data_IF_833547319378
#
_entry.id   IF_833547319378
#
_cell.length_a   1.000
_cell.length_b   1.000
_cell.length_c   1.000
_cell.angle_alpha   90.00
_cell.angle_beta   90.00
_cell.angle_gamma   90.00
#
_symmetry.space_group_name_H-M   'P 1'
#
loop_
_entity.id
_entity.type
_entity.pdbx_description
1 polymer ?
#
# COMPACT_ATOMS: atom_id res chain seq x y z
N UNK A 1 -38.02 28.43 17.64
CA UNK A 1 -37.60 27.10 17.16
C UNK A 1 -36.53 26.93 16.25
N UNK A 2 -35.54 26.87 17.15
CA UNK A 2 -33.98 27.00 16.42
C UNK A 2 -33.28 26.32 15.78
N UNK A 3 -32.73 26.69 14.61
CA UNK A 3 -32.31 26.26 13.42
C UNK A 3 -31.00 25.69 13.81
N UNK A 4 -31.16 24.64 14.03
CA UNK A 4 -29.63 23.49 14.16
C UNK A 4 -28.84 23.66 13.08
N UNK A 5 -27.90 25.12 13.41
CA UNK A 5 -27.01 25.07 12.39
C UNK A 5 -25.88 24.23 12.71
N UNK A 6 -25.83 23.00 12.04
CA UNK A 6 -24.58 21.91 12.21
C UNK A 6 -23.69 22.62 11.70
N UNK A 7 -22.65 22.96 11.84
CA UNK A 7 -21.04 23.78 11.17
C UNK A 7 -20.82 22.28 10.66
N UNK A 8 -20.87 22.74 9.47
CA UNK A 8 -19.86 21.70 8.86
C UNK A 8 -18.59 21.04 9.37
N UNK A 9 -18.49 19.75 9.86
CA UNK A 9 -17.09 19.58 10.13
C UNK A 9 -16.09 19.53 9.14
N UNK A 10 -15.02 20.56 9.04
CA UNK A 10 -14.20 20.98 8.54
C UNK A 10 -13.16 19.79 8.24
N UNK A 11 -13.36 19.39 7.13
CA UNK A 11 -12.94 17.88 6.46
C UNK A 11 -11.06 18.18 6.63
N UNK A 12 -10.84 17.06 7.89
CA UNK A 12 -9.52 17.39 7.93
C UNK A 12 -8.59 16.78 7.29
N UNK A 13 -8.72 17.02 5.91
CA UNK A 13 -7.10 16.79 4.87
C UNK A 13 -6.55 16.88 5.25
N UNK A 14 -5.97 16.23 6.12
CA UNK A 14 -4.16 16.78 6.62
C UNK A 14 -3.24 15.86 5.30
N UNK A 15 -2.88 16.88 4.30
CA UNK A 15 -1.89 16.80 3.43
C UNK A 15 -0.11 16.04 4.21
N UNK A 16 -0.25 14.95 4.03
CA UNK A 16 1.24 14.63 4.57
C UNK A 16 2.03 15.48 3.63
N UNK A 17 2.89 15.97 4.00
CA UNK A 17 4.24 16.86 2.93
C UNK A 17 5.40 15.49 3.27
N UNK A 18 5.65 14.94 1.81
CA UNK A 18 6.17 13.68 2.22
C UNK A 18 7.27 14.64 2.38
N UNK A 19 8.21 14.47 3.21
CA UNK A 19 10.06 14.64 3.24
C UNK A 19 11.14 13.77 2.76
N UNK A 20 12.13 13.83 1.87
CA UNK A 20 13.10 12.71 1.92
C UNK A 20 13.31 12.56 0.38
N UNK A 21 14.21 12.16 -0.04
CA UNK A 21 14.17 11.40 -1.32
C UNK A 21 12.94 10.14 -1.30
N UNK A 22 12.37 10.35 -3.12
CA UNK A 22 11.27 9.05 -3.06
C UNK A 22 12.08 7.55 -3.49
N UNK A 23 11.22 6.91 -2.67
CA UNK A 23 12.09 5.51 -2.34
C UNK A 23 10.83 4.71 -3.60
N UNK A 24 11.12 4.03 -4.25
CA UNK A 24 10.81 2.91 -4.99
C UNK A 24 10.28 1.63 -4.29
N UNK A 25 8.98 1.55 -4.00
CA UNK A 25 8.18 0.47 -3.16
C UNK A 25 7.30 -0.44 -4.03
N UNK A 26 7.85 -1.53 -4.01
CA UNK A 26 7.03 -3.10 -4.72
C UNK A 26 5.70 -3.30 -3.97
N UNK A 27 4.51 -3.56 -4.47
CA UNK A 27 3.85 -4.53 -3.71
C UNK A 27 3.41 -5.76 -3.98
N UNK A 28 3.80 -6.46 -4.26
CA UNK A 28 3.41 -8.18 -4.34
C UNK A 28 2.41 -8.80 -3.68
N UNK A 29 0.96 -8.96 -4.70
CA UNK A 29 -0.23 -9.44 -4.20
C UNK A 29 -0.25 -10.57 -4.57
N UNK A 30 -1.04 -11.46 -3.73
CA UNK A 30 -1.23 -13.32 -4.03
C UNK A 30 -1.91 -13.67 -2.64
N UNK A 31 -2.66 -14.79 -3.36
CA UNK A 31 -3.40 -15.58 -2.05
C UNK A 31 -2.14 -16.38 -0.91
N UNK A 32 -1.00 -16.47 -1.50
CA UNK A 32 -0.17 -17.19 -0.82
C UNK A 32 -0.31 -17.90 0.25
N UNK A 33 -1.20 -18.99 -0.17
CA UNK A 33 -1.94 -20.34 0.74
C UNK A 33 -1.05 -21.75 0.20
N UNK A 34 -0.13 -21.97 0.74
CA UNK A 34 0.82 -21.45 1.40
C UNK A 34 1.88 -20.44 0.24
N UNK A 35 2.89 -19.84 1.40
CA UNK A 35 3.92 -18.76 0.75
C UNK A 35 4.48 -19.94 0.55
N UNK A 36 5.71 -20.15 -0.57
CA UNK A 36 6.67 -21.05 -1.32
C UNK A 36 7.72 -20.32 -2.01
N UNK A 37 8.56 -21.22 -2.53
CA UNK A 37 10.02 -20.26 -3.14
C UNK A 37 9.91 -20.10 -4.75
N UNK A 38 8.39 -20.52 -5.21
CA UNK A 38 8.58 -19.80 -6.32
C UNK A 38 7.64 -17.96 -6.02
N UNK A 39 7.36 -17.84 -4.98
CA UNK A 39 6.65 -16.72 -4.82
C UNK A 39 7.98 -15.13 -4.58
N UNK A 40 8.71 -16.23 -3.46
CA UNK A 40 10.14 -15.41 -3.41
C UNK A 40 10.88 -15.28 -4.37
N UNK A 41 11.17 -15.89 -5.29
CA UNK A 41 11.99 -16.12 -6.62
C UNK A 41 11.27 -15.19 -7.40
N UNK A 42 10.08 -15.26 -7.77
CA UNK A 42 9.27 -14.16 -8.43
C UNK A 42 9.64 -12.66 -8.00
N UNK A 43 9.07 -12.37 -6.73
CA UNK A 43 9.36 -10.98 -5.80
C UNK A 43 10.21 -10.65 -5.52
N UNK A 44 11.70 -11.25 -5.60
CA UNK A 44 13.45 -11.35 -5.48
C UNK A 44 13.83 -10.90 -7.17
N UNK A 45 13.44 -11.52 -7.75
CA UNK A 45 13.32 -10.71 -9.37
C UNK A 45 12.75 -9.89 -9.77
N UNK A 46 11.03 -9.83 -9.23
CA UNK A 46 10.81 -8.02 -9.64
C UNK A 46 11.16 -7.10 -8.91
N UNK A 47 12.41 -7.21 -7.83
CA UNK A 47 12.58 -6.18 -7.00
C UNK A 47 14.04 -5.82 -7.33
N UNK A 48 14.87 -6.76 -8.08
CA UNK A 48 16.16 -6.43 -9.03
C UNK A 48 15.75 -5.72 -10.08
N UNK A 49 15.04 -6.41 -10.81
CA UNK A 49 15.03 -5.90 -12.56
C UNK A 49 13.86 -4.64 -12.06
N UNK A 50 13.17 -3.88 -11.37
CA UNK A 50 12.82 -2.74 -10.95
C UNK A 50 13.80 -1.65 -10.11
N UNK A 51 14.89 -2.62 -9.78
CA UNK A 51 15.44 -1.25 -9.11
C UNK A 51 14.82 -0.93 -8.02
N UNK A 52 14.03 -1.89 -7.60
CA UNK A 52 12.98 -1.30 -5.71
C UNK A 52 13.81 -1.46 -4.51
N UNK A 53 13.85 -0.33 -3.80
CA UNK A 53 14.40 -0.37 -2.47
C UNK A 53 13.45 -1.03 -1.72
N UNK A 54 12.37 -1.51 -1.59
CA UNK A 54 11.62 -2.33 -0.61
C UNK A 54 10.54 -2.89 -1.94
N UNK A 55 10.10 -4.22 -1.06
CA UNK A 55 9.14 -5.05 -2.06
C UNK A 55 8.10 -5.43 -1.06
N UNK A 56 6.47 -5.27 -0.56
CA UNK A 56 5.92 -5.71 0.57
C UNK A 56 4.90 -6.72 -0.16
N UNK A 57 5.11 -7.89 0.80
CA UNK A 57 3.57 -8.81 0.43
C UNK A 57 2.10 -8.54 1.24
N UNK A 58 1.80 -8.93 0.04
CA UNK A 58 0.33 -8.22 0.70
C UNK A 58 -0.84 -9.45 0.48
N UNK A 59 -1.24 -10.31 1.24
CA UNK A 59 -2.29 -11.27 0.67
C UNK A 59 -3.56 -10.91 0.73
N UNK A 60 -4.23 -11.43 -0.76
CA UNK A 60 -5.45 -10.86 -1.33
C UNK A 60 -6.39 -11.25 0.10
N UNK A 61 -7.00 -10.66 0.05
CA UNK A 61 -8.51 -10.68 1.65
C UNK A 61 -9.92 -11.47 0.81
N UNK A 62 -9.82 -11.61 -0.18
CA UNK A 62 -10.66 -12.02 -1.01
C UNK A 62 -10.33 -12.37 -2.37
N UNK A 63 -9.66 -14.13 -2.32
CA UNK A 63 -8.74 -14.09 -3.39
C UNK A 63 -10.39 -14.65 -4.46
N UNK A 64 -9.47 -14.79 -6.15
CA UNK A 64 -10.74 -15.53 -7.23
C UNK A 64 -11.38 -16.66 -6.87
#
# INVERSE_FOLDING_TARGET
>A
MEADRRRPRASRTRRYRVTGTPRRLGVFGGTFDPLHHGHLDAAAAARAALALDELLFIPAKDPP
#
